data_IF_694361310538
#
_entry.id   IF_694361310538
#
_cell.length_a   1.000
_cell.length_b   1.000
_cell.length_c   1.000
_cell.angle_alpha   90.00
_cell.angle_beta   90.00
_cell.angle_gamma   90.00
#
_symmetry.space_group_name_H-M   'P 1'
#
loop_
_entity.id
_entity.type
_entity.pdbx_description
1 polymer ?
#
# COMPACT_ATOMS: atom_id res chain seq x y z
N UNK A 1 1.84 -2.29 -23.95
CA UNK A 1 0.23 -3.12 -23.79
C UNK A 1 -0.16 -2.26 -22.86
N UNK A 2 -1.72 -1.53 -23.30
CA UNK A 2 -2.64 -0.83 -22.52
C UNK A 2 -4.02 -1.50 -22.72
N UNK A 3 -5.04 -1.75 -21.34
CA UNK A 3 -5.98 -3.02 -21.28
C UNK A 3 -7.19 -1.74 -22.86
N UNK A 4 -8.12 -2.62 -22.73
CA UNK A 4 -8.98 -1.55 -23.53
C UNK A 4 -9.51 -0.59 -23.21
N UNK A 5 -9.19 0.16 -22.17
CA UNK A 5 -9.86 1.57 -22.10
C UNK A 5 -8.34 2.92 -22.39
N UNK A 6 -7.00 2.22 -22.50
CA UNK A 6 -5.82 2.49 -23.04
C UNK A 6 -5.41 2.97 -21.36
N UNK A 7 -5.66 2.50 -20.33
CA UNK A 7 -4.69 2.22 -19.38
C UNK A 7 -4.06 1.20 -18.85
N UNK A 8 -3.23 1.47 -18.08
CA UNK A 8 -1.89 -0.14 -17.66
C UNK A 8 -2.74 -0.98 -16.86
N UNK A 9 -2.81 -2.43 -17.58
CA UNK A 9 -3.41 -3.56 -16.97
C UNK A 9 -3.24 -3.98 -15.40
N UNK A 10 -4.05 -4.33 -15.04
CA UNK A 10 -3.68 -5.29 -13.59
C UNK A 10 -3.17 -6.56 -13.77
N UNK A 11 -2.82 -7.35 -12.79
CA UNK A 11 -2.33 -8.22 -12.86
C UNK A 11 -2.52 -9.48 -13.51
N UNK A 12 -3.96 -9.49 -12.58
CA UNK A 12 -4.94 -10.68 -13.70
C UNK A 12 -5.14 -10.14 -14.78
N UNK A 13 -5.47 -8.93 -15.74
CA UNK A 13 -5.89 -8.86 -16.66
C UNK A 13 -4.97 -9.13 -17.55
N UNK A 14 -3.72 -9.65 -17.51
CA UNK A 14 -2.60 -9.98 -18.39
C UNK A 14 -2.08 -11.92 -17.92
N UNK A 15 -3.22 -12.37 -17.12
CA UNK A 15 -3.10 -13.57 -16.81
C UNK A 15 -1.80 -13.87 -15.60
N UNK A 16 -1.43 -12.75 -14.56
CA UNK A 16 -0.61 -13.14 -13.35
C UNK A 16 -2.03 -13.28 -12.23
N UNK A 17 -1.77 -14.56 -12.06
CA UNK A 17 -2.91 -15.32 -10.99
C UNK A 17 -2.04 -15.27 -9.60
N UNK A 18 -2.61 -14.66 -8.89
CA UNK A 18 -1.08 -14.47 -7.27
C UNK A 18 -2.13 -15.42 -6.00
N UNK A 19 -1.68 -16.64 -5.90
CA UNK A 19 -2.57 -17.24 -4.76
C UNK A 19 -3.75 -18.05 -5.36
N UNK A 20 -4.78 -18.95 -4.33
CA UNK A 20 -5.76 -19.61 -4.57
C UNK A 20 -7.34 -18.79 -4.43
N UNK A 21 -7.19 -17.71 -3.19
CA UNK A 21 -8.46 -17.09 -3.21
C UNK A 21 -8.80 -16.18 -4.20
N UNK A 22 -9.76 -16.11 -4.61
CA UNK A 22 -10.59 -15.14 -5.45
C UNK A 22 -10.69 -14.16 -4.65
N UNK A 23 -10.49 -12.68 -5.61
CA UNK A 23 -10.56 -11.50 -4.95
C UNK A 23 -12.20 -11.16 -4.88
N UNK A 24 -12.33 -10.07 -4.45
CA UNK A 24 -13.42 -9.38 -4.38
C UNK A 24 -13.81 -8.78 -5.43
N UNK A 25 -14.90 -7.79 -5.73
CA UNK A 25 -15.77 -7.30 -7.27
C UNK A 25 -14.79 -6.40 -7.41
N UNK A 26 -14.34 -5.26 -6.71
CA UNK A 26 -13.01 -4.27 -7.15
C UNK A 26 -11.65 -5.07 -7.20
N UNK A 27 -11.25 -6.06 -6.54
CA UNK A 27 -9.85 -6.53 -6.31
C UNK A 27 -8.96 -5.27 -5.40
N UNK A 28 -9.65 -4.45 -4.71
CA UNK A 28 -9.44 -3.65 -3.77
C UNK A 28 -9.22 -3.83 -2.15
N UNK A 29 -8.78 -2.57 -1.40
CA UNK A 29 -8.93 -2.76 0.03
C UNK A 29 -10.62 -2.52 0.02
N UNK A 30 -11.28 -1.06 -0.93
CA UNK A 30 -12.77 -1.32 -0.32
C UNK A 30 -13.38 -2.26 -0.63
N UNK A 31 -13.06 -3.46 -1.77
CA UNK A 31 -13.84 -4.35 -1.50
C UNK A 31 -14.42 -4.53 0.31
N UNK A 32 -13.87 -4.73 1.59
CA UNK A 32 -13.73 -4.22 2.74
C UNK A 32 -15.08 -3.15 2.88
N UNK A 33 -16.20 -3.95 3.59
CA UNK A 33 -17.50 -2.72 3.29
C UNK A 33 -16.99 -1.63 4.35
N UNK A 34 -17.82 -0.53 3.24
CA UNK A 34 -16.95 0.80 4.48
C UNK A 34 -15.87 1.59 4.41
N UNK A 35 -14.58 0.89 3.73
CA UNK A 35 -13.65 1.48 3.72
C UNK A 35 -13.70 2.03 2.08
N UNK A 36 -13.01 3.20 2.16
CA UNK A 36 -12.85 4.14 1.12
C UNK A 36 -11.33 4.81 1.43
N UNK A 37 -11.24 4.75 -0.35
CA UNK A 37 -9.62 5.50 -0.30
C UNK A 37 -10.14 7.08 -1.27
N UNK A 38 -9.12 7.87 -0.98
CA UNK A 38 -9.11 8.96 -2.02
C UNK A 38 -7.79 9.60 -2.13
N UNK A 39 -7.32 10.28 -2.97
CA UNK A 39 -6.23 10.23 -3.83
C UNK A 39 -6.08 12.21 -3.93
N UNK A 40 -5.02 13.05 -3.63
CA UNK A 40 -4.29 13.73 -4.16
C UNK A 40 -3.20 14.16 -4.54
N UNK A 41 -3.07 13.90 -6.05
CA UNK A 41 -1.16 14.28 -6.94
C UNK A 41 -0.46 15.11 -7.52
N UNK A 42 0.24 15.48 -7.10
CA UNK A 42 0.84 16.76 -7.33
C UNK A 42 2.18 16.60 -8.51
N UNK A 43 1.88 17.02 -9.61
CA UNK A 43 2.89 17.18 -10.88
C UNK A 43 3.04 18.25 -11.40
N UNK A 44 3.91 18.85 -11.15
CA UNK A 44 4.60 20.60 -11.14
C UNK A 44 5.87 20.77 -11.87
N UNK A 45 6.02 21.20 -12.67
CA UNK A 45 7.43 22.05 -13.15
C UNK A 45 8.61 20.13 -13.88
N UNK A 46 9.25 20.89 -14.11
CA UNK A 46 10.46 20.09 -14.83
C UNK A 46 11.99 20.74 -14.81
N UNK A 47 12.73 19.28 -15.43
CA UNK A 47 14.11 20.17 -15.16
C UNK A 47 14.81 20.29 -14.02
N UNK A 48 16.11 21.05 -13.65
CA UNK A 48 16.82 21.20 -12.59
C UNK A 48 16.52 21.37 -11.67
N UNK A 49 16.40 20.38 -10.44
CA UNK A 49 15.58 20.82 -9.10
C UNK A 49 16.35 22.25 -8.57
N UNK A 50 15.34 23.20 -8.49
CA UNK A 50 15.49 24.14 -7.24
C UNK A 50 14.18 23.49 -5.75
N UNK A 51 15.47 23.57 -4.75
CA UNK A 51 15.01 23.23 -3.62
C UNK A 51 13.51 24.40 -2.97
N UNK A 52 12.42 24.14 -2.48
CA UNK A 52 11.61 24.58 -2.29
C UNK A 52 10.61 25.42 -3.40
N UNK A 53 10.95 24.79 -4.84
CA UNK A 53 9.96 25.19 -5.95
C UNK A 53 9.91 23.97 -7.18
N UNK A 54 10.63 22.56 -7.32
CA UNK A 54 10.00 21.69 -7.69
C UNK A 54 11.58 21.38 -8.32
N UNK A 55 11.18 20.54 -9.37
CA UNK A 55 9.64 19.98 -9.89
C UNK A 55 9.56 19.44 -8.74
N UNK A 56 8.06 19.19 -8.93
CA UNK A 56 7.33 18.21 -7.80
C UNK A 56 6.46 17.09 -8.50
N UNK A 57 6.84 15.98 -7.68
CA UNK A 57 6.20 14.66 -7.84
C UNK A 57 5.75 14.35 -6.68
N UNK A 58 4.51 14.01 -6.13
CA UNK A 58 4.21 13.87 -4.71
C UNK A 58 3.00 13.96 -4.16
N UNK A 59 1.94 13.79 -3.33
CA UNK A 59 0.77 13.84 -3.11
C UNK A 59 0.64 13.16 -1.63
N UNK A 60 -0.84 12.64 -1.64
CA UNK A 60 -1.74 12.18 -0.55
C UNK A 60 -2.46 11.28 -1.06
N UNK A 61 -2.44 9.88 0.02
CA UNK A 61 -3.75 8.97 -0.10
C UNK A 61 -4.13 8.69 1.37
N UNK A 62 -5.47 8.60 1.44
CA UNK A 62 -5.95 8.73 2.96
C UNK A 62 -6.99 7.33 2.39
N UNK A 63 -6.98 6.65 3.44
CA UNK A 63 -8.04 5.27 3.61
C UNK A 63 -8.81 5.87 4.83
N UNK A 64 -10.19 6.01 4.71
CA UNK A 64 -10.97 6.18 5.78
C UNK A 64 -11.61 4.17 6.16
N UNK A 65 -11.53 3.75 6.91
CA UNK A 65 -12.11 2.87 7.43
C UNK A 65 -13.78 3.39 7.60
N UNK A 66 -14.21 4.00 7.72
CA UNK A 66 -16.05 4.29 7.22
C UNK A 66 -16.09 5.83 7.10
N UNK A 67 -17.32 6.10 7.06
CA UNK A 67 -18.10 7.57 6.32
C UNK A 67 -18.91 8.39 7.73
N UNK A 68 -18.78 7.63 8.82
CA UNK A 68 -18.53 8.38 10.21
C UNK A 68 -17.47 8.95 10.43
N UNK A 69 -18.11 9.66 12.03
CA UNK A 69 -16.97 10.13 12.75
C UNK A 69 -15.95 9.36 13.16
N UNK A 70 -14.85 8.98 12.76
CA UNK A 70 -14.05 8.50 12.96
C UNK A 70 -13.63 8.23 15.20
N UNK A 71 -13.67 9.38 15.61
CA UNK A 71 -13.26 9.53 16.85
C UNK A 71 -14.22 9.20 17.69
N UNK A 72 -15.56 9.15 17.52
CA UNK A 72 -16.45 8.75 18.23
C UNK A 72 -17.07 7.51 17.80
N UNK A 73 -16.57 7.15 16.39
CA UNK A 73 -17.04 5.60 16.28
C UNK A 73 -15.41 4.72 16.09
N UNK A 74 -14.83 4.39 16.42
CA UNK A 74 -13.47 3.87 16.22
C UNK A 74 -13.41 2.54 15.89
N UNK A 75 -11.83 2.12 15.13
CA UNK A 75 -12.36 0.96 14.82
C UNK A 75 -11.16 0.26 15.22
N UNK A 76 -11.19 -1.65 15.59
CA UNK A 76 -10.22 -1.97 15.94
C UNK A 76 -8.99 -2.18 14.97
N UNK A 77 -8.05 -1.54 15.68
CA UNK A 77 -6.66 -1.66 15.06
C UNK A 77 -5.45 -2.39 16.02
N UNK A 78 -4.12 -2.83 14.74
CA UNK A 78 -3.02 -2.83 15.00
C UNK A 78 -1.98 -2.65 14.24
N UNK A 79 -0.62 -2.15 14.95
CA UNK A 79 0.57 -1.57 13.88
C UNK A 79 2.08 -2.48 13.66
N UNK A 80 2.27 -3.41 12.88
CA UNK A 80 3.57 -4.19 13.12
C UNK A 80 4.44 -2.90 12.35
N UNK A 81 5.50 -3.05 13.13
CA UNK A 81 7.16 -2.20 12.57
C UNK A 81 8.04 -3.24 11.90
N UNK A 82 8.32 -3.91 10.85
CA UNK A 82 8.90 -4.46 10.28
C UNK A 82 10.64 -3.78 10.73
N UNK A 83 10.78 -3.20 9.88
CA UNK A 83 11.89 -2.31 9.71
C UNK A 83 11.57 -0.48 10.29
N UNK A 84 12.30 -0.08 11.16
CA UNK A 84 11.86 1.63 11.72
C UNK A 84 12.46 2.61 11.20
N UNK A 85 13.03 2.16 9.70
CA UNK A 85 13.63 3.37 9.19
C UNK A 85 12.91 4.58 8.58
N UNK A 86 11.36 4.73 8.63
CA UNK A 86 10.77 5.47 8.50
C UNK A 86 10.24 6.39 9.60
N UNK A 87 9.43 7.33 9.69
CA UNK A 87 8.56 8.43 9.83
C UNK A 87 7.53 8.52 10.40
N UNK A 88 6.96 7.32 10.67
CA UNK A 88 4.96 7.12 11.03
C UNK A 88 5.17 8.04 12.35
N UNK A 89 3.78 8.22 12.27
CA UNK A 89 3.08 8.88 13.69
C UNK A 89 1.63 8.14 13.60
N UNK A 90 1.24 7.83 14.93
CA UNK A 90 0.48 7.40 16.27
C UNK A 90 0.57 6.22 15.97
N UNK A 91 1.73 5.30 15.17
CA UNK A 91 1.23 3.79 15.63
C UNK A 91 1.33 3.29 17.28
N UNK A 92 2.37 4.16 17.92
CA UNK A 92 2.14 3.70 19.48
C UNK A 92 1.00 3.78 20.09
N UNK A 93 0.17 4.70 20.21
CA UNK A 93 -1.27 4.83 20.63
C UNK A 93 -1.91 3.21 20.00
N UNK A 94 -2.21 3.67 18.73
CA UNK A 94 -2.63 2.48 17.79
C UNK A 94 -2.89 1.11 18.94
N UNK A 95 -1.62 0.53 19.03
CA UNK A 95 -0.85 -0.64 20.02
C UNK A 95 -1.07 -0.17 21.24
N UNK A 96 -1.19 0.75 21.70
CA UNK A 96 -1.66 0.89 23.19
C UNK A 96 -2.89 0.72 23.63
N UNK A 97 -3.38 0.94 22.66
CA UNK A 97 -5.45 1.52 22.99
C UNK A 97 -6.05 0.30 22.03
N UNK A 98 -5.52 -0.58 20.51
CA UNK A 98 -5.89 -1.11 20.10
C UNK A 98 -6.81 -0.72 18.88
N UNK A 99 -7.15 0.46 18.91
CA UNK A 99 -7.89 0.67 17.54
C UNK A 99 -7.72 2.19 16.94
N UNK A 100 -8.17 2.28 15.31
CA UNK A 100 -7.82 3.80 15.11
C UNK A 100 -8.74 4.85 15.04
N UNK A 101 -8.79 5.70 15.55
CA UNK A 101 -9.71 6.90 15.87
C UNK A 101 -9.54 8.39 14.97
N UNK A 102 -9.20 8.00 13.25
CA UNK A 102 -8.97 8.54 12.70
C UNK A 102 -8.53 8.50 11.18
N UNK A 103 -8.62 8.80 10.08
CA UNK A 103 -8.07 8.17 8.70
C UNK A 103 -6.67 8.06 8.84
N UNK A 104 -6.43 6.83 8.06
CA UNK A 104 -4.99 6.54 7.78
C UNK A 104 -4.57 7.73 6.70
N UNK A 105 -3.96 8.23 6.99
CA UNK A 105 -2.94 9.25 5.51
C UNK A 105 -1.59 9.08 5.49
N UNK A 106 -1.44 8.69 4.09
CA UNK A 106 0.06 8.68 3.43
C UNK A 106 0.47 9.18 2.73
N UNK A 107 1.97 9.42 2.73
CA UNK A 107 2.36 10.62 1.93
C UNK A 107 3.87 10.27 1.64
N UNK A 108 4.57 11.24 1.78
CA UNK A 108 6.08 11.61 1.46
C UNK A 108 6.60 12.10 2.88
N UNK A 109 8.00 11.68 3.20
CA UNK A 109 8.64 11.33 4.29
C UNK A 109 8.78 12.99 5.06
N UNK A 110 8.68 14.05 4.45
CA UNK A 110 8.94 15.42 5.08
C UNK A 110 7.90 16.24 5.13
N UNK A 111 6.54 15.02 4.63
CA UNK A 111 5.27 16.14 4.75
C UNK A 111 4.49 15.52 5.96
N UNK A 112 5.25 14.11 6.47
CA UNK A 112 4.18 13.51 7.14
C UNK A 112 3.98 14.16 8.67
N UNK A 113 4.58 15.47 8.86
CA UNK A 113 4.04 16.28 10.41
C UNK A 113 3.20 17.06 9.56
N UNK A 114 3.07 17.45 8.81
CA UNK A 114 2.17 18.60 8.11
C UNK A 114 0.82 18.10 7.94
N UNK A 115 0.93 16.76 7.07
CA UNK A 115 -0.37 15.64 7.14
C UNK A 115 -0.90 15.47 8.38
N UNK A 116 0.16 14.93 9.58
CA UNK A 116 -0.41 14.64 10.64
C UNK A 116 -1.17 16.43 11.34
N UNK A 117 -0.93 17.32 11.22
CA UNK A 117 -1.43 18.61 11.54
C UNK A 117 -3.11 19.13 10.96
N UNK A 118 -3.24 18.55 9.56
CA UNK A 118 -4.23 18.65 9.11
C UNK A 118 -4.59 17.60 9.81
N UNK A 119 -4.84 16.25 9.25
CA UNK A 119 -5.56 15.02 10.09
C UNK A 119 -6.23 15.88 11.94
N UNK A 120 -5.31 16.13 12.78
CA UNK A 120 -5.70 16.86 13.55
C UNK A 120 -6.74 17.87 13.75
N UNK A 121 -6.53 18.62 12.68
CA UNK A 121 -7.26 19.68 12.11
C UNK A 121 -8.66 19.53 11.84
N UNK A 122 -8.52 17.96 10.96
CA UNK A 122 -9.74 17.68 10.46
C UNK A 122 -10.63 16.99 11.75
N UNK A 123 -10.16 16.18 12.50
CA UNK A 123 -11.04 15.69 13.68
C UNK A 123 -11.42 16.87 14.92
N UNK A 124 -10.54 17.98 15.16
CA UNK A 124 -10.95 18.69 15.83
C UNK A 124 -12.51 19.60 15.09
N UNK A 125 -12.15 19.77 14.11
CA UNK A 125 -13.42 20.26 13.14
C UNK A 125 -14.69 19.38 13.16
N UNK A 126 -14.39 18.18 13.42
CA UNK A 126 -15.77 17.52 13.40
C UNK A 126 -15.89 17.04 14.69
N UNK A 127 -14.95 17.35 15.92
CA UNK A 127 -15.31 17.01 17.00
C UNK A 127 -14.85 17.60 18.07
N UNK A 128 -15.35 19.09 18.08
CA UNK A 128 -15.02 20.40 18.68
C UNK A 128 -15.13 20.31 20.04
N UNK A 129 -15.13 19.55 21.00
CA UNK A 129 -15.01 19.00 22.63
C UNK A 129 -13.15 18.21 22.56
N UNK A 130 -12.51 17.58 21.68
CA UNK A 130 -11.05 17.38 21.78
C UNK A 130 -10.43 18.27 22.17
N UNK A 131 -9.44 17.90 22.86
CA UNK A 131 -8.63 19.13 24.32
C UNK A 131 -9.23 19.85 24.76
N UNK A 132 -10.87 20.00 24.84
CA UNK A 132 -11.15 21.02 25.90
C UNK A 132 -12.34 20.32 26.98
N UNK A 133 -13.68 19.57 26.28
CA UNK A 133 -14.56 18.42 26.91
C UNK A 133 -14.34 17.14 26.76
N UNK A 134 -12.99 16.98 26.35
CA UNK A 134 -12.70 14.81 26.07
C UNK A 134 -11.21 15.23 25.99
N UNK A 135 -10.72 13.67 25.78
CA UNK A 135 -8.85 13.79 25.31
C UNK A 135 -8.94 14.19 24.02
N UNK A 136 -7.29 14.13 23.91
CA UNK A 136 -7.13 14.52 22.59
C UNK A 136 -7.17 13.49 21.48
N UNK A 137 -6.62 13.82 20.25
CA UNK A 137 -6.57 12.54 18.96
C UNK A 137 -5.20 12.05 18.65
N UNK A 138 -5.66 11.06 17.88
CA UNK A 138 -4.10 10.34 17.53
C UNK A 138 -4.24 10.44 15.80
N UNK A 139 -3.63 11.36 15.63
CA UNK A 139 -3.32 11.21 13.54
C UNK A 139 -2.77 9.75 13.52
N UNK A 140 -3.04 8.99 12.57
CA UNK A 140 -2.43 7.74 11.68
C UNK A 140 -1.82 8.39 10.66
N UNK A 141 -0.26 8.63 10.02
CA UNK A 141 0.27 9.13 8.90
C UNK A 141 1.21 8.30 9.13
N UNK A 142 1.50 7.71 7.43
CA UNK A 142 2.67 6.57 6.61
C UNK A 142 3.30 7.65 5.60
N UNK A 143 4.36 7.64 5.79
CA UNK A 143 5.02 7.90 4.45
C UNK A 143 6.26 7.05 3.64
N UNK A 144 6.57 7.39 2.90
CA UNK A 144 7.97 6.89 2.45
C UNK A 144 8.50 7.89 2.01
N UNK A 145 9.87 7.62 1.29
CA UNK A 145 10.76 8.97 0.60
C UNK A 145 10.83 8.63 -1.06
N UNK A 146 9.90 9.85 -1.34
CA UNK A 146 9.97 10.45 -3.16
C UNK A 146 11.22 10.76 -3.75
N UNK A 147 12.11 11.64 -2.66
CA UNK A 147 13.36 12.37 -3.19
C UNK A 147 14.13 11.92 -4.31
N UNK A 148 14.36 11.09 -4.62
CA UNK A 148 14.20 10.19 -6.22
C UNK A 148 13.92 11.76 -7.18
N UNK A 149 12.43 11.54 -7.44
CA UNK A 149 11.67 12.21 -8.49
C UNK A 149 11.24 13.55 -8.16
N UNK A 150 10.78 13.76 -7.00
CA UNK A 150 10.39 14.79 -6.10
C UNK A 150 11.27 15.84 -5.61
N UNK A 151 10.68 17.05 -5.53
CA UNK A 151 11.17 17.97 -4.34
C UNK A 151 10.98 18.20 -2.92
N UNK A 152 11.83 16.81 -2.13
CA UNK A 152 11.03 16.68 -1.06
C UNK A 152 11.50 17.69 0.08
N UNK A 153 12.12 18.55 -0.43
CA UNK A 153 12.79 19.38 0.42
C UNK A 153 11.82 20.55 0.62
N UNK A 154 11.04 21.02 -0.85
CA UNK A 154 10.39 22.00 -0.54
C UNK A 154 8.52 21.53 -0.02
N UNK A 155 8.66 20.60 0.61
CA UNK A 155 7.52 20.32 1.29
C UNK A 155 5.93 20.77 0.54
N UNK A 156 6.13 20.31 -0.27
CA UNK A 156 4.73 20.50 -1.25
C UNK A 156 3.46 20.20 -1.21
N UNK A 157 3.67 19.18 -0.21
CA UNK A 157 1.93 18.70 0.67
C UNK A 157 1.53 19.73 1.11
N UNK A 158 0.13 20.06 1.44
CA UNK A 158 -0.59 21.33 2.11
C UNK A 158 -1.58 20.95 2.83
N UNK A 159 -2.21 21.45 3.44
CA UNK A 159 -3.00 20.83 4.36
C UNK A 159 -4.55 20.62 3.57
N UNK A 160 -4.53 21.39 2.67
CA UNK A 160 -5.52 21.55 1.70
C UNK A 160 -5.82 20.33 1.06
N UNK A 161 -4.60 19.70 0.45
CA UNK A 161 -4.09 18.45 -0.34
C UNK A 161 -4.92 17.54 0.50
N UNK A 162 -4.36 17.07 1.67
CA UNK A 162 -5.16 16.19 2.66
C UNK A 162 -6.65 16.54 3.09
N UNK A 163 -7.21 17.49 3.33
CA UNK A 163 -8.61 17.60 3.15
C UNK A 163 -9.41 17.24 1.66
N UNK A 164 -8.64 17.52 1.03
CA UNK A 164 -9.33 17.02 -0.45
C UNK A 164 -9.24 16.00 -0.99
N UNK A 165 -7.49 15.43 -0.56
CA UNK A 165 -8.16 13.43 -0.46
C UNK A 165 -9.00 12.71 0.17
N UNK A 166 -9.44 13.50 1.44
CA UNK A 166 -11.04 12.74 2.74
C UNK A 166 -12.02 13.37 1.67
N UNK A 167 -12.14 14.52 0.84
CA UNK A 167 -13.19 14.90 -0.02
C UNK A 167 -13.13 13.93 -0.98
N UNK A 168 -12.37 13.77 -1.87
CA UNK A 168 -12.35 12.76 -2.89
C UNK A 168 -12.37 11.02 -2.57
N UNK A 169 -12.61 10.78 -1.12
CA UNK A 169 -12.33 9.49 -0.84
C UNK A 169 -13.86 8.58 -1.24
N UNK A 170 -13.82 7.70 -1.62
CA UNK A 170 -14.98 7.01 -2.49
C UNK A 170 -14.85 5.29 -2.10
N UNK A 171 -15.73 4.75 -2.22
CA UNK A 171 -15.52 3.32 -2.46
C UNK A 171 -15.99 3.00 -3.61
N UNK A 172 -15.39 1.11 -3.78
CA UNK A 172 -15.64 0.75 -5.24
C UNK A 172 -14.11 0.88 -5.83
N UNK A 173 -14.08 1.12 -7.01
CA UNK A 173 -13.05 0.72 -7.69
C UNK A 173 -11.58 2.05 -7.02
N UNK A 174 -10.29 1.35 -7.08
CA UNK A 174 -9.26 2.47 -6.57
C UNK A 174 -7.98 2.78 -7.45
N UNK A 175 -7.87 3.69 -7.80
CA UNK A 175 -6.63 4.57 -8.49
C UNK A 175 -5.30 4.37 -8.30
N UNK A 176 -4.79 3.39 -8.82
CA UNK A 176 -3.55 2.51 -9.02
C UNK A 176 -2.17 3.22 -9.05
N UNK A 177 -1.14 3.04 -9.40
CA UNK A 177 0.18 3.61 -10.02
C UNK A 177 0.41 4.71 -9.44
N UNK A 178 1.13 5.51 -10.68
CA UNK A 178 1.87 6.89 -10.04
C UNK A 178 1.01 7.66 -9.40
N UNK A 179 -0.10 7.68 -8.08
CA UNK A 179 -0.97 8.75 -7.82
C UNK A 179 -0.91 8.79 -6.34
N UNK A 180 -1.49 10.08 -6.17
CA UNK A 180 -1.45 10.19 -4.72
C UNK A 180 -0.23 10.35 -3.79
N UNK A 181 -0.34 9.56 -2.68
CA UNK A 181 1.22 9.70 -2.13
C UNK A 181 2.61 7.81 -3.19
N UNK A 182 2.05 7.88 -4.18
CA UNK A 182 2.66 6.66 -4.54
C UNK A 182 3.17 7.51 -5.98
N UNK A 183 2.97 9.07 -5.98
CA UNK A 183 2.91 9.84 -7.39
C UNK A 183 4.93 9.67 -7.37
N UNK A 184 5.55 9.97 -6.91
CA UNK A 184 7.08 9.89 -6.81
C UNK A 184 7.28 8.94 -6.53
N UNK A 185 7.14 7.53 -6.14
CA UNK A 185 7.60 6.49 -5.19
C UNK A 185 8.79 5.23 -6.84
N UNK A 186 9.63 4.86 -6.06
CA UNK A 186 10.25 3.72 -6.69
C UNK A 186 10.49 2.29 -6.45
N UNK A 187 10.33 1.22 -7.19
CA UNK A 187 10.01 -0.10 -6.71
C UNK A 187 10.54 -1.05 -7.29
N UNK A 188 11.37 -1.42 -6.63
CA UNK A 188 12.87 -2.44 -7.29
C UNK A 188 13.42 -2.13 -8.45
N UNK A 189 13.89 -1.00 -8.98
CA UNK A 189 14.20 -0.28 -10.11
C UNK A 189 13.30 0.31 -11.35
N UNK A 190 11.86 0.25 -10.57
CA UNK A 190 10.89 0.52 -11.85
C UNK A 190 10.24 1.13 -10.90
N UNK A 191 9.06 2.17 -11.80
CA UNK A 191 8.20 3.06 -11.43
C UNK A 191 7.46 2.34 -10.42
N UNK A 192 7.23 2.69 -9.24
CA UNK A 192 5.93 2.08 -8.23
C UNK A 192 4.87 3.15 -7.92
N UNK A 193 4.20 2.88 -6.97
CA UNK A 193 3.61 3.90 -6.44
C UNK A 193 2.53 2.98 -5.51
N UNK A 194 1.24 3.82 -5.55
CA UNK A 194 -0.34 3.13 -4.80
C UNK A 194 -0.41 1.54 -5.94
N UNK A 195 -0.59 0.47 -5.15
CA UNK A 195 -1.27 -0.70 -5.34
C UNK A 195 -2.34 -1.42 -4.38
N UNK A 196 -3.01 -1.68 -4.93
CA UNK A 196 -4.19 -2.47 -3.72
C UNK A 196 -4.70 -4.01 -4.53
N UNK A 197 -4.67 -4.72 -3.67
CA UNK A 197 -5.18 -6.64 -4.35
C UNK A 197 -6.61 -6.71 -3.17
N UNK A 198 -7.84 -7.38 -2.82
CA UNK A 198 -8.42 -8.26 -2.21
C UNK A 198 -8.26 -9.77 -2.34
N UNK A 199 -8.88 -10.43 -0.85
CA UNK A 199 -9.25 -11.71 -1.03
C UNK A 199 -10.45 -11.77 -0.49
N UNK A 200 -11.34 -12.89 -1.04
CA UNK A 200 -12.73 -13.05 0.09
C UNK A 200 -12.37 -14.41 0.39
N UNK A 201 -12.45 -15.31 1.23
CA UNK A 201 -12.56 -16.27 1.72
C UNK A 201 -13.66 -17.44 1.51
N UNK A 202 -13.50 -18.49 1.58
CA UNK A 202 -14.61 -19.44 1.39
C UNK A 202 -15.97 -19.65 2.25
N UNK A 203 -16.97 -19.33 1.99
CA UNK A 203 -18.05 -19.43 3.16
C UNK A 203 -17.72 -20.47 4.32
N UNK A 204 -17.58 -21.10 4.24
CA UNK A 204 -16.95 -22.24 5.14
C UNK A 204 -15.56 -22.02 6.04
N UNK A 205 -15.35 -20.97 6.05
CA UNK A 205 -14.27 -20.65 6.24
C UNK A 205 -14.64 -18.83 7.20
N UNK A 206 -15.66 -18.59 6.94
CA UNK A 206 -16.51 -17.45 7.47
C UNK A 206 -16.63 -16.25 6.32
N UNK A 207 -16.44 -16.97 5.12
CA UNK A 207 -17.10 -15.90 3.81
C UNK A 207 -16.20 -14.11 4.02
N UNK A 208 -15.10 -13.82 4.93
CA UNK A 208 -14.63 -12.87 4.99
C UNK A 208 -13.91 -12.16 4.03
N UNK A 209 -13.95 -11.00 3.93
CA UNK A 209 -12.92 -9.85 2.92
C UNK A 209 -11.89 -9.52 3.69
N UNK A 210 -10.98 -9.74 3.16
CA UNK A 210 -9.53 -9.50 3.23
C UNK A 210 -9.13 -8.47 2.04
N UNK A 211 -8.72 -6.58 3.09
CA UNK A 211 -8.40 -6.01 1.19
C UNK A 211 -6.99 -5.34 1.84
N UNK A 212 -6.06 -4.89 0.88
CA UNK A 212 -5.00 -4.54 1.30
C UNK A 212 -4.06 -3.19 -0.13
N UNK A 213 -3.82 -2.45 0.03
CA UNK A 213 -3.29 -1.29 -0.01
C UNK A 213 -2.07 -1.04 0.15
N UNK A 214 -0.87 -1.06 -0.73
CA UNK A 214 -0.05 -0.91 -0.15
C UNK A 214 0.75 0.73 -1.10
N UNK A 215 1.58 1.05 -0.60
CA UNK A 215 2.44 2.54 -1.16
C UNK A 215 3.93 2.42 -1.47
N UNK A 216 4.14 1.51 -2.09
CA UNK A 216 5.63 0.72 -2.64
C UNK A 216 6.86 1.56 -2.97
N UNK A 217 7.85 1.57 -2.07
CA UNK A 217 8.93 2.76 -2.20
C UNK A 217 10.15 1.70 -1.81
N UNK A 218 10.22 0.56 -2.30
CA UNK A 218 11.47 -0.25 -2.20
C UNK A 218 12.52 -1.33 -2.81
N UNK A 219 13.44 -1.43 -2.79
CA UNK A 219 14.63 -2.24 -3.49
C UNK A 219 14.35 -3.56 -3.15
N UNK A 220 14.85 -4.45 -4.26
CA UNK A 220 14.49 -5.72 -3.93
C UNK A 220 14.82 -6.45 -5.57
N UNK A 221 14.94 -7.78 -5.74
CA UNK A 221 15.31 -8.94 -6.82
C UNK A 221 13.57 -9.41 -7.33
N UNK A 222 13.15 -8.79 -8.60
CA UNK A 222 11.58 -8.75 -8.59
C UNK A 222 11.51 -10.10 -9.06
N UNK A 223 10.42 -10.62 -8.39
CA UNK A 223 10.27 -12.27 -8.84
C UNK A 223 8.33 -12.05 -8.59
N UNK A 224 8.22 -12.64 -9.76
CA UNK A 224 6.45 -12.31 -10.11
C UNK A 224 5.98 -14.39 -9.98
N UNK A 225 4.98 -14.92 -9.61
CA UNK A 225 4.94 -16.04 -9.30
C UNK A 225 5.76 -17.07 -9.66
N UNK A 226 7.27 -16.91 -8.84
CA UNK A 226 8.36 -17.64 -9.18
C UNK A 226 9.64 -17.65 -10.24
N UNK A 227 8.89 -16.46 -11.34
CA UNK A 227 9.78 -16.35 -12.63
C UNK A 227 10.49 -15.57 -12.09
N UNK A 228 11.91 -15.71 -12.41
CA UNK A 228 12.99 -14.14 -11.62
C UNK A 228 13.25 -13.04 -12.62
N UNK A 229 11.93 -12.22 -12.78
CA UNK A 229 11.77 -11.09 -13.58
C UNK A 229 12.78 -10.05 -13.62
N UNK A 230 13.43 -9.69 -11.96
CA UNK A 230 14.30 -8.62 -11.52
C UNK A 230 15.63 -9.35 -12.79
N UNK A 231 16.13 -10.69 -13.02
CA UNK A 231 17.09 -11.09 -13.32
C UNK A 231 16.93 -11.16 -14.70
N UNK A 232 16.13 -11.70 -15.07
CA UNK A 232 15.82 -11.73 -16.51
C UNK A 232 15.53 -10.15 -17.45
N UNK A 233 15.38 -9.48 -16.51
CA UNK A 233 15.38 -7.81 -17.29
C UNK A 233 16.83 -7.29 -16.24
N UNK A 234 18.06 -7.83 -15.56
CA UNK A 234 19.02 -6.99 -15.32
C UNK A 234 18.63 -6.12 -14.71
N UNK A 235 17.47 -5.62 -14.03
CA UNK A 235 17.31 -4.28 -12.83
C UNK A 235 16.98 -5.29 -12.03
N UNK A 236 17.92 -5.15 -10.90
CA UNK A 236 17.60 -5.58 -9.44
C UNK A 236 18.72 -4.91 -8.19
N UNK A 237 18.74 -5.23 -7.00
CA UNK A 237 19.54 -4.19 -6.67
C UNK A 237 21.10 -4.77 -6.10
N UNK A 238 21.64 -4.06 -6.02
CA UNK A 238 23.24 -4.26 -6.45
C UNK A 238 23.41 -5.21 -7.30
N UNK A 239 22.91 -4.67 -8.61
CA UNK A 239 23.53 -5.08 -9.72
C UNK A 239 24.69 -4.50 -10.58
N UNK A 240 25.02 -3.52 -10.11
CA UNK A 240 26.59 -3.23 -10.11
C UNK A 240 27.57 -3.92 -10.40
N UNK A 241 27.41 -4.43 -8.61
CA UNK A 241 28.47 -5.33 -8.07
C UNK A 241 28.34 -7.17 -8.46
N UNK A 242 27.16 -7.34 -8.98
CA UNK A 242 27.05 -8.37 -9.68
C UNK A 242 26.41 -8.44 -11.12
N UNK A 243 26.96 -7.87 -12.02
CA UNK A 243 26.55 -8.01 -13.75
C UNK A 243 26.30 -9.43 -14.41
N UNK A 244 25.24 -9.56 -14.71
CA UNK A 244 25.29 -10.54 -15.23
C UNK A 244 25.28 -10.53 -17.07
N UNK A 245 25.51 -11.37 -17.58
CA UNK A 245 25.62 -11.45 -18.98
C UNK A 245 24.37 -11.32 -19.61
N UNK A 246 23.88 -9.57 -19.50
CA UNK A 246 22.69 -9.58 -19.96
C UNK A 246 22.95 -8.55 -20.22
N UNK A 247 22.40 -7.90 -21.49
CA UNK A 247 23.11 -6.48 -22.25
C UNK A 247 21.88 -5.16 -21.48
N UNK A 248 22.65 -4.67 -21.08
CA UNK A 248 22.13 -3.55 -19.77
C UNK A 248 21.27 -2.77 -20.47
N UNK A 249 19.66 -2.48 -20.33
CA UNK A 249 18.80 -1.43 -20.87
C UNK A 249 19.28 -0.33 -19.64
N UNK A 250 20.27 0.55 -20.09
CA UNK A 250 20.42 2.29 -19.56
C UNK A 250 20.51 1.65 -17.92
N UNK A 251 22.07 2.68 -18.06
CA UNK A 251 22.52 3.18 -16.68
C UNK A 251 21.46 3.86 -15.62
N UNK A 252 20.87 3.02 -14.62
CA UNK A 252 20.49 4.00 -13.34
C UNK A 252 21.69 3.58 -12.71
N UNK A 253 22.96 4.26 -12.61
CA UNK A 253 23.69 4.26 -11.57
C UNK A 253 23.03 3.63 -10.45
N UNK A 254 23.59 2.36 -9.41
CA UNK A 254 23.28 2.35 -8.10
C UNK A 254 21.66 2.10 -8.08
N UNK A 255 21.28 0.93 -8.97
CA UNK A 255 19.87 0.66 -8.32
C UNK A 255 19.59 0.79 -6.59
N UNK A 256 18.98 1.52 -5.94
CA UNK A 256 18.97 2.03 -5.17
C UNK A 256 18.09 1.11 -4.47
N UNK A 257 19.64 0.35 -3.02
CA UNK A 257 18.70 -0.71 -2.01
C UNK A 257 17.91 -0.09 -1.19
N UNK A 258 17.96 1.16 -0.52
CA UNK A 258 17.22 1.23 0.33
C UNK A 258 15.60 2.33 -0.32
N UNK A 259 14.44 2.09 0.88
CA UNK A 259 13.57 2.43 0.63
C UNK A 259 12.52 2.53 1.78
N UNK A 260 11.18 2.63 1.36
CA UNK A 260 10.21 2.04 2.22
C UNK A 260 8.70 1.30 1.69
N UNK A 261 8.07 1.12 2.89
CA UNK A 261 6.34 0.94 2.12
C UNK A 261 6.02 0.80 3.43
N UNK A 262 4.50 1.25 3.15
CA UNK A 262 3.55 1.46 4.07
C UNK A 262 2.13 0.25 3.33
N UNK A 263 1.70 -0.60 4.35
CA UNK A 263 0.81 -1.72 3.63
C UNK A 263 -0.20 -1.44 5.33
N UNK A 264 -1.93 -1.40 4.35
CA UNK A 264 -2.77 -0.88 5.00
C UNK A 264 -3.49 -2.60 4.80
N UNK A 265 -3.94 -3.11 5.66
CA UNK A 265 -4.37 -4.44 5.81
C UNK A 265 -5.94 -3.84 6.29
N UNK A 266 -7.09 -4.19 5.25
CA UNK A 266 -8.71 -4.08 6.61
C UNK A 266 -9.33 -5.24 5.90
N UNK A 267 -9.96 -5.83 7.01
CA UNK A 267 -10.83 -6.79 7.01
C UNK A 267 -12.37 -6.68 7.59
N UNK A 268 -13.57 -7.25 7.49
CA UNK A 268 -14.38 -7.58 7.90
C UNK A 268 -14.93 -8.42 8.79
N UNK A 269 -13.68 -9.25 8.47
CA UNK A 269 -13.43 -10.25 10.21
C UNK A 269 -13.75 -9.60 11.58
N UNK A 270 -14.14 -10.31 12.66
CA UNK A 270 -14.19 -9.44 13.77
C UNK A 270 -13.19 -10.13 14.75
N UNK A 271 -12.12 -8.99 14.73
CA UNK A 271 -10.94 -9.33 15.10
C UNK A 271 -10.57 -7.87 16.27
N UNK A 272 -10.11 -8.57 17.31
CA UNK A 272 -8.95 -8.00 18.32
C UNK A 272 -7.91 -7.50 18.18
N UNK A 273 -7.48 -6.74 18.21
CA UNK A 273 -5.95 -5.50 18.79
C UNK A 273 -4.81 -6.69 18.19
N UNK A 274 -4.54 -8.09 19.08
CA UNK A 274 -3.19 -8.80 18.93
C UNK A 274 -3.72 -9.88 17.87
N UNK A 275 -4.98 -9.81 17.44
CA UNK A 275 -5.05 -10.42 15.89
C UNK A 275 -5.07 -10.08 14.61
N UNK A 276 -5.37 -8.61 14.91
CA UNK A 276 -4.47 -7.48 13.98
C UNK A 276 -3.58 -7.52 13.71
N UNK A 277 -2.70 -7.59 15.24
CA UNK A 277 -1.21 -7.21 15.01
C UNK A 277 -0.43 -8.67 13.93
N UNK A 278 -1.30 -9.91 14.53
CA UNK A 278 -0.73 -10.75 14.10
C UNK A 278 -1.26 -10.65 12.11
N UNK A 279 -2.48 -10.24 12.08
CA UNK A 279 -2.29 -10.09 10.22
C UNK A 279 -1.57 -8.75 9.80
N UNK A 280 -1.05 -8.16 10.50
CA UNK A 280 -0.30 -6.88 9.88
C UNK A 280 0.85 -7.54 9.43
N UNK A 281 1.68 -8.39 10.28
CA UNK A 281 3.13 -9.32 10.06
C UNK A 281 2.63 -10.13 9.65
N UNK A 282 1.91 -10.27 8.47
CA UNK A 282 1.76 -11.36 7.56
C UNK A 282 1.90 -10.82 5.72
N UNK A 283 1.60 -9.25 6.15
CA UNK A 283 1.96 -8.37 4.32
C UNK A 283 3.16 -8.30 4.31
N UNK A 284 4.52 -8.54 5.54
CA UNK A 284 5.69 -8.78 5.19
C UNK A 284 5.82 -10.07 4.60
N UNK A 285 5.30 -11.19 4.38
CA UNK A 285 5.30 -12.67 4.15
C UNK A 285 5.04 -12.28 2.60
N UNK A 286 4.17 -11.53 2.48
CA UNK A 286 3.38 -10.99 0.85
C UNK A 286 4.38 -10.49 -0.02
N UNK A 287 4.96 -9.67 0.43
CA UNK A 287 5.84 -8.35 0.26
C UNK A 287 7.28 -9.45 -0.22
N UNK A 288 7.82 -10.34 0.83
CA UNK A 288 8.96 -11.30 0.38
C UNK A 288 9.13 -12.08 -0.72
N UNK A 289 7.37 -12.97 -0.99
CA UNK A 289 7.44 -13.28 -2.34
C UNK A 289 7.36 -12.67 -3.68
N UNK A 290 7.58 -11.19 -3.40
CA UNK A 290 8.14 -10.61 -4.98
C UNK A 290 9.74 -9.94 -5.02
N UNK A 291 10.78 -10.63 -4.11
CA UNK A 291 11.58 -10.31 -3.81
C UNK A 291 12.25 -8.98 -2.72
N UNK A 292 10.89 -8.47 -2.40
CA UNK A 292 11.69 -7.36 -0.75
C UNK A 292 12.14 -8.43 0.24
N UNK A 293 12.92 -7.63 0.70
CA UNK A 293 14.36 -7.57 2.03
C UNK A 293 14.46 -7.15 2.61
N UNK A 294 13.69 -5.99 3.07
CA UNK A 294 14.06 -4.53 4.00
C UNK A 294 14.79 -4.16 4.58
N UNK A 295 15.56 -3.72 3.32
CA UNK A 295 17.36 -3.13 3.64
C UNK A 295 17.23 -2.45 4.79
N UNK A 296 18.36 -2.10 5.07
CA UNK A 296 18.64 -1.31 6.28
C UNK A 296 18.30 0.43 6.35
N UNK A 297 17.93 1.12 5.18
CA UNK A 297 17.25 2.11 5.10
C UNK A 297 15.88 2.17 4.63
N UNK A 298 15.37 0.82 4.69
CA UNK A 298 13.84 0.72 4.79
C UNK A 298 13.08 0.62 5.50
N UNK A 299 11.95 1.90 5.65
CA UNK A 299 11.12 1.97 6.45
C UNK A 299 9.82 0.98 6.15
N UNK A 300 9.74 0.18 7.03
CA UNK A 300 8.33 -0.86 6.74
C UNK A 300 7.31 -1.39 7.78
N UNK A 301 6.58 -0.54 7.41
CA UNK A 301 5.50 -0.15 8.18
C UNK A 301 4.07 -0.87 7.65
N UNK A 302 3.15 -1.90 8.47
CA UNK A 302 2.05 -2.46 8.46
C UNK A 302 0.96 -2.20 9.31
N UNK A 303 -0.04 -1.60 8.85
CA UNK A 303 -1.13 -1.29 9.75
C UNK A 303 -2.68 -2.26 9.32
N UNK A 304 -2.91 -3.18 10.49
CA UNK A 304 -4.15 -3.67 10.06
C UNK A 304 -5.35 -3.36 10.87
N UNK A 305 -6.40 -2.95 10.37
CA UNK A 305 -7.76 -2.82 11.24
C UNK A 305 -8.71 -4.08 10.74
N UNK A 306 -9.94 -3.63 11.33
CA UNK A 306 -11.08 -4.57 11.63
C UNK A 306 -12.63 -2.78 11.20
N UNK A 307 -13.81 -3.84 10.31
CA UNK A 307 -14.42 -2.89 10.17
C UNK A 307 -15.96 -3.66 10.68
N UNK A 308 -15.92 -4.97 11.05
CA UNK A 308 -17.06 -5.48 12.01
C UNK A 308 -17.13 -4.94 12.93
N UNK A 309 -16.74 -3.96 13.93
CA UNK A 309 -16.89 -3.61 15.03
C UNK A 309 -16.38 -1.98 14.75
N UNK A 310 -17.21 -1.59 15.79
CA UNK A 310 -16.92 0.00 16.26
C UNK A 310 -16.80 0.05 18.23
N UNK A 311 -15.67 1.11 18.22
CA UNK A 311 -15.51 1.16 19.54
C UNK A 311 -15.72 2.81 19.53
N UNK A 312 -16.68 2.81 20.83
CA UNK A 312 -17.24 4.25 20.93
C UNK A 312 -16.57 4.87 22.15
N UNK A 313 -16.16 6.26 21.81
CA UNK A 313 -15.68 7.21 22.50
C UNK A 313 -15.49 7.04 23.87
N UNK A 314 -17.13 7.32 23.91
CA UNK A 314 -17.68 7.11 25.59
C UNK A 314 -18.21 5.39 25.25
N UNK A 315 -17.44 4.99 25.95
CA UNK A 315 -17.63 3.30 26.55
C UNK A 315 -17.92 3.17 27.54
N UNK A 316 -19.28 2.09 27.55
CA UNK A 316 -19.48 1.55 29.32
C UNK A 316 -18.34 0.77 29.71
N UNK A 317 -18.15 1.04 31.22
CA UNK A 317 -17.25 0.47 32.19
C UNK A 317 -16.73 -0.73 31.48
N UNK A 318 -17.63 -1.60 30.88
CA UNK A 318 -17.45 -3.15 30.41
C UNK A 318 -17.98 -3.34 28.91
N UNK A 319 -17.63 -3.34 27.84
CA UNK A 319 -17.60 -3.84 26.54
C UNK A 319 -17.35 -5.85 25.93
N UNK A 320 -18.05 -5.76 25.28
CA UNK A 320 -18.57 -7.31 25.00
C UNK A 320 -17.96 -7.50 23.52
N UNK A 321 -17.04 -8.03 23.23
CA UNK A 321 -16.21 -8.44 21.93
C UNK A 321 -16.12 -9.97 21.53
N UNK A 322 -17.30 -9.89 20.13
CA UNK A 322 -16.86 -11.63 19.51
C UNK A 322 -15.23 -11.63 19.19
N UNK A 323 -14.92 -12.17 18.46
CA UNK A 323 -13.78 -12.42 18.04
C UNK A 323 -13.39 -13.75 17.43
N UNK A 324 -13.13 -13.99 15.97
CA UNK A 324 -12.49 -14.90 15.60
C UNK A 324 -11.91 -16.37 16.17
N UNK A 325 -12.01 -17.60 16.57
CA UNK A 325 -11.18 -17.94 17.31
C UNK A 325 -9.60 -18.10 16.53
N UNK A 326 -8.97 -18.91 17.79
CA UNK A 326 -7.11 -18.54 17.03
C UNK A 326 -7.24 -19.85 15.87
N UNK A 327 -8.00 -20.71 15.88
CA UNK A 327 -8.00 -22.03 14.78
C UNK A 327 -8.34 -21.64 13.57
N UNK A 328 -8.89 -20.27 13.77
CA UNK A 328 -9.52 -19.76 12.39
C UNK A 328 -8.82 -18.91 11.73
N UNK A 329 -7.74 -18.27 12.26
CA UNK A 329 -7.10 -17.16 11.70
C UNK A 329 -6.29 -17.76 10.20
N UNK A 330 -5.77 -18.60 10.26
CA UNK A 330 -5.02 -19.30 9.44
C UNK A 330 -5.41 -18.99 8.07
N UNK A 331 -6.56 -19.12 7.17
CA UNK A 331 -6.75 -18.89 6.28
C UNK A 331 -7.15 -16.88 5.44
N UNK A 332 -6.88 -16.13 7.11
CA UNK A 332 -7.12 -14.59 6.91
C UNK A 332 -5.55 -14.46 7.05
N UNK A 333 -4.41 -15.07 7.53
CA UNK A 333 -3.23 -15.13 7.24
C UNK A 333 -2.80 -15.15 5.92
N UNK A 334 -3.21 -16.35 5.23
CA UNK A 334 -2.98 -16.38 3.62
C UNK A 334 -3.58 -15.37 2.73
N UNK A 335 -4.98 -15.15 3.09
CA UNK A 335 -5.24 -14.13 2.40
C UNK A 335 -4.79 -12.61 2.26
N UNK A 336 -3.59 -12.31 3.50
CA UNK A 336 -3.18 -11.51 3.92
C UNK A 336 -1.79 -11.45 2.80
N UNK A 337 -1.15 -12.46 2.88
CA UNK A 337 -0.26 -12.91 2.16
C UNK A 337 -0.48 -12.89 0.55
N UNK A 338 -1.40 -13.13 0.08
CA UNK A 338 -1.45 -13.36 -0.93
C UNK A 338 -2.36 -11.56 -1.65
N UNK A 339 -3.35 -11.08 -0.80
CA UNK A 339 -3.10 -9.96 -1.29
C UNK A 339 -2.36 -8.79 -0.94
N UNK A 340 -1.85 -8.60 -0.25
CA UNK A 340 -0.11 -7.82 0.10
C UNK A 340 1.06 -8.45 -1.17
N UNK A 341 1.07 -9.60 -2.18
CA UNK A 341 1.30 -9.52 -2.94
C UNK A 341 0.94 -9.28 -4.11
N UNK A 342 -0.16 -9.49 -4.52
CA UNK A 342 -0.86 -8.83 -5.88
C UNK A 342 -0.82 -6.96 -5.67
N UNK A 343 -0.84 -6.50 -4.17
CA UNK A 343 -1.20 -5.43 -4.28
C UNK A 343 0.29 -4.92 -4.77
N UNK A 344 0.99 -5.44 -4.33
CA UNK A 344 3.01 -4.84 -4.77
C UNK A 344 3.18 -4.82 -6.42
N UNK A 345 2.69 -6.09 -7.37
CA UNK A 345 3.13 -6.15 -8.28
C UNK A 345 1.26 -5.13 -9.41
N UNK A 346 0.42 -4.84 -9.07
CA UNK A 346 -0.60 -4.21 -9.69
C UNK A 346 0.16 -2.70 -9.08
N UNK A 347 0.96 -2.35 -8.42
CA UNK A 347 0.93 -0.75 -8.09
C UNK A 347 2.74 -0.81 -9.15
N UNK A 348 3.38 -1.85 -9.45
CA UNK A 348 4.36 -1.98 -10.86
C UNK A 348 3.82 -1.57 -12.25
N UNK A 349 3.13 -2.44 -12.29
CA UNK A 349 2.18 -2.69 -13.49
C UNK A 349 0.92 -1.48 -14.05
N UNK A 350 0.28 -0.77 -12.65
CA UNK A 350 -0.36 0.34 -13.09
C UNK A 350 0.57 1.74 -12.84
N UNK A 351 1.76 1.66 -12.32
CA UNK A 351 2.56 2.83 -12.63
C UNK A 351 2.87 3.35 -13.99
N UNK A 352 3.03 4.35 -14.23
CA UNK A 352 3.84 5.36 -15.47
C UNK A 352 5.31 5.82 -14.88
N UNK A 353 5.77 5.76 -16.38
CA UNK A 353 6.87 6.42 -16.40
C UNK A 353 7.38 7.63 -15.65
N UNK A 354 7.91 8.43 -14.91
CA UNK A 354 8.17 9.22 -14.57
C UNK A 354 9.28 10.17 -14.61
N UNK A 355 9.44 11.65 -15.09
CA UNK A 355 10.29 12.49 -15.37
C UNK A 355 10.42 13.34 -14.05
N UNK A 356 10.94 13.00 -13.46
CA UNK A 356 11.14 14.00 -11.83
C UNK A 356 12.09 15.31 -11.82
N UNK A 357 12.77 15.48 -10.62
CA UNK A 357 13.74 16.37 -10.70
C UNK A 357 14.97 16.51 -11.18
N UNK A 358 16.09 16.97 -11.99
CA UNK A 358 17.43 16.84 -12.51
C UNK A 358 17.18 16.11 -13.50
N UNK A 359 15.62 15.71 -14.36
CA UNK A 359 15.75 15.46 -15.37
C UNK A 359 15.81 13.91 -15.17
N UNK A 360 15.58 13.00 -14.05
CA UNK A 360 15.87 11.78 -13.66
C UNK A 360 14.25 11.03 -13.95
N UNK A 361 14.43 10.18 -14.72
CA UNK A 361 13.57 9.21 -15.36
C UNK A 361 13.54 7.57 -14.90
N UNK A 362 12.32 7.51 -14.41
CA UNK A 362 12.41 6.28 -13.36
C UNK A 362 11.00 5.64 -14.67
N UNK A 363 11.43 4.56 -14.91
CA UNK A 363 10.60 3.67 -16.22
C UNK A 363 9.13 2.63 -15.42
N UNK A 364 8.15 2.83 -16.00
CA UNK A 364 7.16 1.89 -15.80
C UNK A 364 8.01 0.63 -15.92
N UNK A 365 7.57 -0.42 -15.63
CA UNK A 365 8.18 -1.90 -16.28
C UNK A 365 7.42 -2.11 -17.40
N UNK A 366 8.11 -2.77 -18.45
CA UNK A 366 7.85 -2.87 -19.98
C UNK A 366 6.56 -4.40 -19.48
N UNK A 367 5.85 -4.16 -19.81
CA UNK A 367 4.75 -5.17 -20.08
C UNK A 367 5.05 -6.37 -20.78
N UNK A 368 5.41 -5.91 -22.33
CA UNK A 368 5.70 -7.26 -23.14
C UNK A 368 6.95 -8.01 -23.02
N UNK A 369 8.34 -7.16 -22.14
CA UNK A 369 9.46 -7.78 -21.76
C UNK A 369 9.20 -8.62 -20.33
N UNK A 370 8.15 -8.31 -19.82
CA UNK A 370 7.58 -8.79 -18.26
C UNK A 370 6.68 -10.22 -18.92
N UNK A 371 5.76 -10.09 -19.78
CA UNK A 371 4.98 -11.33 -20.38
C UNK A 371 6.14 -12.24 -20.94
N UNK A 372 7.17 -11.60 -22.01
CA UNK A 372 7.60 -13.04 -22.21
C UNK A 372 8.70 -13.39 -21.00
N UNK A 373 9.41 -13.02 -19.83
CA UNK A 373 9.91 -13.64 -19.09
C UNK A 373 9.02 -14.40 -18.43
N UNK A 374 7.81 -14.31 -18.04
CA UNK A 374 6.57 -15.10 -17.26
C UNK A 374 6.12 -16.40 -18.27
N UNK A 375 5.99 -16.31 -19.50
CA UNK A 375 5.60 -17.43 -20.58
C UNK A 375 7.02 -18.40 -20.47
N UNK A 376 8.41 -17.65 -20.10
CA UNK A 376 9.43 -18.30 -20.17
C UNK A 376 9.52 -18.94 -19.09
N UNK A 377 8.84 -19.35 -18.26
CA UNK A 377 9.10 -19.74 -16.68
C UNK A 377 7.49 -19.72 -16.17
N UNK A 378 6.76 -20.35 -17.36
CA UNK A 378 5.47 -20.89 -17.42
C UNK A 378 4.06 -20.02 -15.91
N UNK A 379 4.76 -18.66 -15.65
CA UNK A 379 4.00 -18.08 -14.54
C UNK A 379 3.27 -17.35 -14.82
N UNK A 380 2.12 -17.73 -16.06
CA UNK A 380 1.15 -17.13 -16.46
C UNK A 380 -0.06 -18.20 -16.64
N UNK A 381 -1.36 -17.67 -15.83
CA UNK A 381 -2.63 -18.51 -16.20
C UNK A 381 -3.02 -19.77 -15.46
N UNK A 382 -2.30 -19.73 -14.04
CA UNK A 382 -2.10 -20.66 -13.00
C UNK A 382 -3.35 -21.03 -13.06
N UNK A 383 -4.30 -20.07 -13.04
CA UNK A 383 -6.19 -20.17 -12.24
C UNK A 383 -6.68 -21.22 -13.38
N UNK A 384 -5.92 -21.21 -14.58
CA UNK A 384 -6.35 -21.84 -16.07
C UNK A 384 -6.32 -23.33 -15.84
N UNK A 385 -4.74 -23.16 -15.38
CA UNK A 385 -3.96 -24.78 -15.52
C UNK A 385 -3.50 -25.18 -14.06
N UNK A 386 -3.76 -24.68 -13.07
CA UNK A 386 -3.24 -25.80 -12.06
C UNK A 386 -4.57 -25.46 -11.05
N UNK A 387 -4.98 -26.66 -10.36
CA UNK A 387 -5.89 -26.98 -8.68
C UNK A 387 -5.87 -25.51 -8.06
N UNK A 388 -7.05 -25.02 -7.59
CA UNK A 388 -8.22 -25.97 -7.32
C UNK A 388 -9.05 -25.06 -8.67
N UNK A 389 -8.04 -24.46 -9.15
CA UNK A 389 -9.28 -23.50 -10.54
C UNK A 389 -9.26 -24.16 -11.54
N UNK A 390 -7.72 -24.15 -12.21
CA UNK A 390 -7.29 -25.26 -13.44
C UNK A 390 -7.33 -26.10 -13.61
N UNK A 391 -7.29 -27.06 -14.88
CA UNK A 391 -7.04 -28.66 -14.60
C UNK A 391 -8.27 -29.24 -15.61
N UNK A 392 -8.16 -30.37 -16.26
CA UNK A 392 -8.78 -31.12 -17.07
C UNK A 392 -10.04 -30.93 -16.70
N UNK A 393 -11.54 -30.56 -17.36
CA UNK A 393 -12.53 -30.42 -17.97
C UNK A 393 -12.33 -31.57 -19.44
#
# INVERSE_FOLDING_TARGET
>A
MTDANGSRPRARDIGIDIGIFGPGRWNAITDVSGVMVGHVTLVEGEGRLVPGCGPVRTGVTVILPHDGNLFEGKVPAAAYVLNGFGKSIGLHQVNELGNLETPIALTNTLSAPTVADAVIERSIKHSPAIGIGTGTVNPVVGEVNDGILNDIQGRHVRKEHVFEAIANAGAGAVQEGSVGAGTGSVCMGWKGGIGTSSRVLPPRRGGYTVGVLAQTNFGGVLTVNGAPVGRELGRYSNSADFPYEIHATGDIEGAYPDGSVMVIVATDAPLDQRQLERLAKRAGLGLARTGFYSSNGSGDFFIAFSTSGRIAHDSPMTAKAEVVSNDAMSPLFLAVVEAAEEAVINSMLKATTVVGRDGRTVDAIDIDRLLEVMRKYNALNWSRTLPPWGGDK
#
